data_IF_650558771932
#
_entry.id   IF_650558771932
#
_cell.length_a   1.000
_cell.length_b   1.000
_cell.length_c   1.000
_cell.angle_alpha   90.00
_cell.angle_beta   90.00
_cell.angle_gamma   90.00
#
_symmetry.space_group_name_H-M   'P 1'
#
loop_
_entity.id
_entity.type
_entity.pdbx_description
1 polymer ?
#
# COMPACT_ATOMS: atom_id res chain seq x y z
N UNK A 1 -6.94 7.28 -5.87
CA UNK A 1 -8.39 7.36 -4.69
C UNK A 1 -9.83 6.63 -5.02
N UNK A 2 -10.59 7.00 -5.72
CA UNK A 2 -11.58 6.52 -6.26
C UNK A 2 -11.37 5.09 -6.25
N UNK A 3 -10.54 4.28 -6.71
CA UNK A 3 -9.87 3.06 -6.98
C UNK A 3 -9.81 2.08 -5.49
N UNK A 4 -9.46 2.95 -4.90
CA UNK A 4 -9.30 2.39 -3.10
C UNK A 4 -10.11 2.64 -2.51
N UNK A 5 -10.93 3.91 -2.85
CA UNK A 5 -12.35 3.57 -1.87
C UNK A 5 -12.89 2.59 -2.21
N UNK A 6 -13.24 2.34 -3.59
CA UNK A 6 -14.05 1.04 -4.08
C UNK A 6 -13.96 -0.18 -3.53
N UNK A 7 -12.93 -0.45 -2.40
CA UNK A 7 -12.46 -1.33 -1.95
C UNK A 7 -12.29 -1.60 -0.74
N UNK A 8 -13.03 -0.58 0.14
CA UNK A 8 -13.05 -0.15 1.25
C UNK A 8 -13.81 -1.35 2.08
N UNK A 9 -14.12 -1.90 1.78
CA UNK A 9 -14.86 -3.43 2.47
C UNK A 9 -14.27 -4.49 2.81
N UNK A 10 -12.98 -4.54 1.47
CA UNK A 10 -11.91 -5.24 1.40
C UNK A 10 -10.65 -4.89 2.35
N UNK A 11 -10.57 -3.63 2.34
CA UNK A 11 -9.11 -3.04 3.08
C UNK A 11 -10.17 -3.26 5.27
N UNK A 12 -11.40 -2.79 5.29
CA UNK A 12 -11.76 -2.74 6.41
C UNK A 12 -11.67 -4.77 7.13
N UNK A 13 -12.22 -5.95 5.88
CA UNK A 13 -11.56 -7.17 6.71
C UNK A 13 -10.39 -7.71 7.09
N UNK A 14 -9.69 -6.31 6.18
CA UNK A 14 -7.83 -6.81 6.61
C UNK A 14 -7.81 -5.95 7.82
N UNK A 15 -8.30 -4.87 8.52
CA UNK A 15 -8.52 -3.94 9.62
C UNK A 15 -7.24 -2.74 9.09
N UNK A 16 -7.15 -2.32 7.94
CA UNK A 16 -6.55 -1.83 7.39
C UNK A 16 -7.08 -0.33 6.82
N UNK A 17 -6.05 0.76 7.90
CA UNK A 17 -6.80 2.00 7.51
C UNK A 17 -5.66 2.91 6.53
N UNK A 18 -6.56 3.52 5.41
CA UNK A 18 -5.76 4.36 4.70
C UNK A 18 -5.47 5.88 4.84
N UNK A 19 -4.57 6.32 4.90
CA UNK A 19 -4.34 8.05 4.57
C UNK A 19 -3.98 8.18 3.17
N UNK A 20 -4.94 9.12 2.45
CA UNK A 20 -3.86 10.15 1.46
C UNK A 20 -4.10 11.08 1.95
N UNK A 21 -2.17 11.67 1.09
CA UNK A 21 -1.31 12.70 1.83
C UNK A 21 -1.20 13.52 0.41
N UNK A 22 -1.16 14.93 0.58
CA UNK A 22 -0.67 15.57 -0.72
C UNK A 22 -0.63 17.15 -0.22
N UNK A 23 0.34 17.99 -1.17
CA UNK A 23 0.39 19.37 -0.60
C UNK A 23 -0.87 20.08 -0.60
N UNK A 24 -1.80 19.69 -1.03
CA UNK A 24 -3.21 20.72 -1.27
C UNK A 24 -3.65 20.80 0.24
N UNK A 25 -4.79 22.28 0.22
CA UNK A 25 -5.06 21.93 1.43
C UNK A 25 -6.01 21.48 1.95
N UNK A 26 -7.10 21.31 2.85
CA UNK A 26 -8.17 20.90 3.58
C UNK A 26 -8.75 21.75 2.94
N UNK A 27 -8.88 22.73 2.60
CA UNK A 27 -10.27 23.48 1.56
C UNK A 27 -10.73 22.74 0.30
N UNK A 28 -9.24 22.54 -0.39
CA UNK A 28 -9.35 21.77 -2.02
C UNK A 28 -9.95 20.64 -1.37
N UNK A 29 -9.06 19.63 -0.77
CA UNK A 29 -9.59 18.15 -0.49
C UNK A 29 -11.18 18.00 -0.29
N UNK A 30 -11.81 19.06 0.42
CA UNK A 30 -13.45 18.98 0.77
C UNK A 30 -13.48 19.32 -0.93
N UNK A 31 -13.61 20.52 -1.49
CA UNK A 31 -14.10 20.47 -2.34
C UNK A 31 -13.75 19.75 -3.40
N UNK A 32 -13.12 18.70 -3.40
CA UNK A 32 -12.68 17.31 -4.37
C UNK A 32 -13.45 16.18 -3.75
N UNK A 33 -13.37 16.26 -2.98
CA UNK A 33 -14.55 15.06 -2.10
C UNK A 33 -16.04 15.20 -3.16
N UNK A 34 -16.47 16.63 -2.93
CA UNK A 34 -17.97 16.97 -2.96
C UNK A 34 -18.09 17.08 -4.00
N UNK A 35 -17.32 17.26 -5.09
CA UNK A 35 -17.53 17.46 -6.91
C UNK A 35 -16.99 16.63 -7.21
N UNK A 36 -15.85 15.63 -7.21
CA UNK A 36 -15.40 14.34 -8.15
C UNK A 36 -15.54 13.33 -7.58
N UNK A 37 -15.00 12.92 -6.04
CA UNK A 37 -14.55 11.37 -5.11
C UNK A 37 -16.15 11.37 -5.40
N UNK A 38 -17.23 12.12 -4.66
CA UNK A 38 -18.33 11.39 -4.37
C UNK A 38 -19.35 10.92 -5.95
N UNK A 39 -19.03 11.76 -7.09
CA UNK A 39 -19.05 10.82 -8.31
C UNK A 39 -18.42 9.81 -8.96
N UNK A 40 -17.17 9.46 -8.32
CA UNK A 40 -16.92 8.37 -9.12
C UNK A 40 -17.44 7.39 -8.29
N UNK A 41 -17.46 7.36 -6.76
CA UNK A 41 -17.37 6.60 -5.81
C UNK A 41 -19.06 6.99 -4.78
N UNK A 42 -19.43 5.88 -4.57
CA UNK A 42 -20.84 6.57 -3.87
C UNK A 42 -20.19 6.59 -1.82
N UNK A 43 -20.64 7.74 -1.59
CA UNK A 43 -19.74 8.56 -0.42
C UNK A 43 -18.07 8.99 -0.15
N UNK A 44 -17.79 9.05 -1.48
CA UNK A 44 -16.66 9.90 -1.78
C UNK A 44 -15.25 8.77 -1.35
N UNK A 45 -14.26 9.61 -1.25
CA UNK A 45 -13.46 9.20 -0.19
C UNK A 45 -13.79 9.14 1.31
N UNK A 46 -13.80 7.43 1.61
CA UNK A 46 -13.89 7.04 3.23
C UNK A 46 -12.93 7.67 4.41
N UNK A 47 -11.68 7.99 4.08
CA UNK A 47 -10.68 8.07 4.71
C UNK A 47 -9.92 9.68 4.88
N UNK A 48 -9.75 9.80 5.86
CA UNK A 48 -8.59 11.18 6.22
C UNK A 48 -7.65 11.59 4.74
N UNK A 49 -7.94 12.78 4.53
CA UNK A 49 -6.90 13.41 3.90
C UNK A 49 -6.66 14.33 3.66
N UNK A 50 -5.22 14.39 4.59
CA UNK A 50 -4.18 14.99 5.03
C UNK A 50 -3.47 16.10 3.98
N UNK A 51 -3.54 17.11 4.78
CA UNK A 51 -3.38 18.39 3.91
C UNK A 51 -1.46 18.69 4.19
N UNK A 52 -0.88 18.37 3.72
CA UNK A 52 0.67 18.70 4.01
C UNK A 52 0.89 19.79 3.15
N UNK A 53 0.14 20.99 3.09
CA UNK A 53 0.82 22.35 2.20
C UNK A 53 2.32 22.31 2.68
N UNK A 54 3.12 22.39 3.44
CA UNK A 54 4.62 22.40 3.78
C UNK A 54 5.50 21.41 3.03
N UNK A 55 4.96 20.26 2.29
CA UNK A 55 5.63 19.37 2.00
C UNK A 55 6.35 18.79 2.66
N UNK A 56 6.37 18.30 4.11
CA UNK A 56 7.00 18.40 4.93
C UNK A 56 7.03 17.05 5.40
N UNK A 57 5.90 16.40 5.09
CA UNK A 57 5.52 14.59 4.65
C UNK A 57 5.76 14.22 3.86
N UNK A 58 5.87 14.73 2.75
CA UNK A 58 6.69 14.40 1.44
C UNK A 58 8.04 14.26 1.68
N UNK A 59 8.78 15.14 2.61
CA UNK A 59 10.16 15.45 2.11
C UNK A 59 10.62 14.39 3.41
N UNK A 60 9.71 14.12 4.19
CA UNK A 60 10.34 12.87 5.77
C UNK A 60 10.23 11.84 5.07
N UNK A 61 9.38 11.66 3.92
CA UNK A 61 9.16 10.41 3.21
C UNK A 61 9.65 9.95 1.72
N UNK A 62 10.44 10.92 1.15
CA UNK A 62 11.44 11.04 0.14
C UNK A 62 10.59 10.91 -1.52
N UNK A 63 9.58 11.67 -0.86
CA UNK A 63 8.74 11.58 -2.19
C UNK A 63 8.02 12.90 -2.34
N UNK A 64 8.78 14.19 -1.62
CA UNK A 64 8.62 15.16 -2.32
C UNK A 64 9.69 15.79 -3.73
N UNK A 65 8.90 16.46 -4.52
CA UNK A 65 9.86 17.03 -5.35
C UNK A 65 9.34 18.37 -5.51
N UNK A 66 10.76 19.26 -5.04
CA UNK A 66 11.05 19.93 -5.02
C UNK A 66 10.80 21.15 -5.85
N UNK A 67 11.46 20.97 -6.86
CA UNK A 67 10.70 21.49 -8.42
C UNK A 67 9.79 21.86 -8.68
N UNK A 68 8.55 20.69 -8.24
CA UNK A 68 7.40 20.62 -8.75
C UNK A 68 6.60 21.31 -7.48
N UNK A 69 6.92 21.17 -6.58
CA UNK A 69 6.36 21.03 -5.01
C UNK A 69 4.71 20.60 -4.88
N UNK A 70 5.35 19.53 -5.33
CA UNK A 70 4.31 18.26 -4.97
C UNK A 70 4.87 16.79 -4.75
N UNK A 71 3.79 16.14 -4.25
CA UNK A 71 4.69 14.86 -3.91
C UNK A 71 4.73 13.75 -5.45
N UNK A 72 6.05 13.03 -5.85
CA UNK A 72 5.29 11.74 -6.40
C UNK A 72 4.95 11.04 -5.66
N UNK A 73 4.14 9.68 -6.76
CA UNK A 73 3.43 8.73 -6.08
C UNK A 73 4.22 8.10 -5.21
N UNK A 74 4.09 8.19 -4.04
CA UNK A 74 4.91 7.43 -2.99
C UNK A 74 3.59 6.87 -2.49
N UNK A 75 3.68 5.41 -1.50
CA UNK A 75 2.73 4.83 -0.78
C UNK A 75 3.68 3.86 0.05
N UNK A 76 3.63 3.39 1.04
CA UNK A 76 3.73 3.20 2.26
C UNK A 76 2.92 2.26 3.06
N UNK A 77 3.36 1.00 3.71
CA UNK A 77 2.73 0.46 4.52
C UNK A 77 3.48 0.31 5.67
N UNK A 78 2.33 0.62 6.73
CA UNK A 78 3.15 0.80 8.68
C UNK A 78 2.69 -0.32 8.49
N UNK A 79 3.21 -1.31 9.71
CA UNK A 79 2.80 -2.00 10.76
C UNK A 79 1.55 -1.48 11.88
N UNK A 80 0.67 -2.14 12.78
CA UNK A 80 0.91 -1.28 14.15
C UNK A 80 2.14 -1.48 14.93
N UNK A 81 2.74 -1.33 15.04
CA UNK A 81 4.33 -1.06 15.68
C UNK A 81 4.96 0.23 15.15
N UNK A 82 4.58 0.86 13.84
CA UNK A 82 4.85 2.23 13.34
C UNK A 82 5.72 1.39 12.23
N UNK A 83 6.37 0.50 11.75
CA UNK A 83 7.36 0.18 11.29
C UNK A 83 7.00 -0.23 9.22
N UNK A 84 7.79 0.68 9.29
CA UNK A 84 7.42 1.19 7.36
C UNK A 84 7.93 -0.31 6.81
N UNK A 85 7.15 -1.07 6.20
CA UNK A 85 6.92 -2.98 5.52
C UNK A 85 7.65 -2.57 4.56
N UNK A 86 6.67 -1.88 3.56
CA UNK A 86 7.17 -1.68 2.27
C UNK A 86 6.47 0.09 1.76
N UNK A 87 7.49 0.24 0.61
CA UNK A 87 7.38 1.14 0.11
C UNK A 87 7.31 1.12 -1.40
N UNK A 88 6.69 1.59 -1.97
CA UNK A 88 6.41 1.94 -3.43
C UNK A 88 6.61 3.16 -4.01
N UNK A 89 7.22 3.59 -4.66
CA UNK A 89 7.50 4.99 -5.70
C UNK A 89 7.41 4.45 -7.13
N UNK A 90 6.81 5.93 -7.66
CA UNK A 90 6.03 5.70 -9.10
C UNK A 90 5.88 6.85 -9.37
N UNK A 91 6.61 6.85 -10.59
CA UNK A 91 6.89 8.35 -11.13
C UNK A 91 5.53 8.85 -12.02
N UNK A 92 5.04 10.32 -11.83
CA UNK A 92 3.44 10.61 -11.87
C UNK A 92 3.02 10.17 -13.06
N UNK A 93 3.27 9.78 -13.92
CA UNK A 93 2.66 9.24 -15.61
C UNK A 93 1.96 7.53 -15.10
N UNK A 94 2.41 6.74 -14.09
CA UNK A 94 1.66 5.15 -13.66
C UNK A 94 1.37 5.24 -12.69
N UNK A 95 0.42 4.81 -12.44
CA UNK A 95 -0.91 4.38 -11.79
C UNK A 95 -0.07 3.33 -10.60
N UNK A 96 -0.39 3.24 -9.42
CA UNK A 96 0.03 2.21 -8.33
C UNK A 96 -1.07 0.83 -8.96
N UNK A 97 -0.64 -0.24 -8.64
CA UNK A 97 -1.88 -1.65 -8.43
C UNK A 97 -2.18 -1.93 -7.09
N UNK A 98 -3.35 -2.20 -7.13
CA UNK A 98 -4.06 -1.64 -6.02
C UNK A 98 -4.05 -3.67 -5.53
N UNK A 99 -3.92 -4.29 -6.72
CA UNK A 99 -4.32 -5.77 -6.00
C UNK A 99 -2.73 -6.04 -5.80
N UNK A 100 -1.42 -5.48 -6.04
CA UNK A 100 0.13 -5.80 -5.28
C UNK A 100 -0.28 -4.93 -3.69
N UNK A 101 -1.14 -3.65 -3.55
CA UNK A 101 -0.86 -3.41 -2.11
C UNK A 101 -1.77 -4.66 -1.22
N UNK A 102 -3.30 -5.68 -1.90
CA UNK A 102 -3.65 -6.62 -0.99
C UNK A 102 -2.79 -7.47 -0.28
N UNK A 103 -2.28 -7.94 -1.99
CA UNK A 103 -1.09 -9.23 -1.67
C UNK A 103 -0.13 -8.65 -0.64
N UNK A 104 0.50 -7.61 -0.90
CA UNK A 104 1.41 -7.19 0.38
C UNK A 104 1.00 -6.95 1.72
N UNK A 105 -0.35 -6.36 2.11
CA UNK A 105 -0.92 -6.38 3.49
C UNK A 105 -1.07 -7.95 4.07
N UNK A 106 -1.72 -8.52 3.23
CA UNK A 106 -2.03 -10.22 3.49
C UNK A 106 -0.97 -10.86 3.68
N UNK A 107 0.39 -10.85 2.80
CA UNK A 107 1.89 -10.77 3.09
C UNK A 107 2.21 -10.84 4.54
N UNK A 108 2.01 -9.45 4.97
CA UNK A 108 3.15 -8.92 6.08
C UNK A 108 1.96 -9.50 7.24
N UNK A 109 0.45 -9.29 6.92
CA UNK A 109 -0.29 -9.91 8.21
C UNK A 109 0.23 -11.42 8.01
N UNK A 110 0.42 -12.30 7.95
CA UNK A 110 0.51 -13.59 7.84
C UNK A 110 1.91 -13.75 8.45
N UNK A 111 2.98 -13.35 7.60
CA UNK A 111 4.54 -13.17 8.34
C UNK A 111 4.73 -13.05 9.79
N UNK A 112 3.73 -11.93 10.03
CA UNK A 112 3.31 -11.68 11.78
C UNK A 112 2.98 -12.31 12.43
N UNK A 113 2.02 -13.20 11.74
CA UNK A 113 1.13 -14.07 13.07
C UNK A 113 1.92 -15.27 12.92
N UNK A 114 2.69 -16.16 12.22
CA UNK A 114 3.15 -17.08 11.57
C UNK A 114 4.99 -17.08 11.73
N UNK A 115 5.39 -16.28 11.81
CA UNK A 115 6.55 -15.77 11.62
C UNK A 115 7.73 -16.70 9.97
N UNK A 116 6.40 -17.19 9.45
CA UNK A 116 7.01 -17.91 7.97
C UNK A 116 7.19 -16.29 6.61
N UNK A 117 7.82 -16.79 5.69
CA UNK A 117 8.31 -15.80 4.89
C UNK A 117 7.62 -16.24 3.54
N UNK A 118 7.00 -15.17 2.56
CA UNK A 118 6.30 -15.52 1.81
C UNK A 118 7.15 -15.22 0.39
N UNK A 119 7.53 -16.21 -0.44
CA UNK A 119 8.62 -16.23 -1.58
C UNK A 119 7.93 -15.48 -2.62
N UNK A 120 8.95 -14.60 -3.53
CA UNK A 120 8.11 -14.12 -4.60
C UNK A 120 7.29 -14.53 -5.43
N UNK A 121 6.08 -13.75 -6.40
CA UNK A 121 4.68 -14.07 -6.09
C UNK A 121 3.78 -14.83 -5.62
N UNK A 122 3.89 -14.75 -4.33
CA UNK A 122 3.00 -15.56 -3.37
C UNK A 122 1.70 -14.46 -3.12
N UNK A 123 0.92 -15.69 -2.79
CA UNK A 123 -0.27 -14.81 -3.24
C UNK A 123 -1.20 -15.87 -1.90
N UNK A 124 -2.33 -15.46 -1.19
CA UNK A 124 -3.00 -16.23 0.06
C UNK A 124 -3.50 -17.55 -0.80
N UNK A 125 -3.17 -19.13 -0.22
CA UNK A 125 -3.26 -20.19 -0.43
C UNK A 125 -2.09 -21.17 -0.98
N UNK A 126 -1.10 -20.14 -1.54
CA UNK A 126 0.42 -20.52 -1.85
C UNK A 126 1.36 -21.36 -0.84
N UNK A 127 2.34 -21.96 -1.20
CA UNK A 127 3.35 -22.31 0.06
C UNK A 127 3.76 -21.44 0.56
N UNK A 128 4.49 -20.77 1.66
CA UNK A 128 4.94 -20.39 2.44
C UNK A 128 6.59 -20.79 2.82
N UNK A 129 7.41 -20.13 3.42
CA UNK A 129 8.54 -21.06 3.82
C UNK A 129 9.05 -20.42 5.33
N UNK A 130 9.43 -21.47 5.83
CA UNK A 130 9.82 -21.49 7.32
C UNK A 130 11.13 -21.43 7.47
N UNK A 131 11.72 -20.08 7.71
CA UNK A 131 12.81 -19.80 8.20
C UNK A 131 13.67 -20.61 9.04
N UNK A 132 15.22 -21.13 8.10
CA UNK A 132 15.73 -22.18 9.09
C UNK A 132 17.31 -22.79 8.61
N UNK A 133 18.10 -23.21 9.09
CA UNK A 133 19.20 -23.71 8.10
C UNK A 133 18.72 -24.66 7.17
N UNK A 134 18.03 -25.34 7.68
CA UNK A 134 17.52 -26.58 6.12
C UNK A 134 17.18 -26.21 4.99
N UNK A 135 16.82 -24.85 4.91
CA UNK A 135 16.43 -24.11 3.36
C UNK A 135 17.28 -23.52 3.01
N UNK A 136 18.48 -23.36 3.57
CA UNK A 136 19.63 -22.34 2.87
C UNK A 136 20.50 -23.45 1.58
N UNK A 137 20.23 -22.55 0.46
CA UNK A 137 20.23 -22.96 -0.69
C UNK A 137 19.41 -24.72 -1.32
N UNK A 138 18.20 -24.77 -0.39
CA UNK A 138 17.44 -25.64 -0.89
C UNK A 138 15.77 -25.34 -0.70
N UNK A 139 15.94 -24.06 -1.38
CA UNK A 139 14.16 -22.92 -1.03
C UNK A 139 13.73 -24.08 -2.23
N UNK A 140 14.08 -24.18 -3.19
CA UNK A 140 13.62 -24.98 -4.20
C UNK A 140 12.84 -26.55 -4.35
N UNK A 141 13.24 -26.81 -2.96
CA UNK A 141 12.19 -28.26 -2.18
C UNK A 141 11.11 -27.93 -1.46
N UNK A 142 10.67 -26.92 -1.70
CA UNK A 142 9.60 -26.43 -1.02
C UNK A 142 9.03 -25.24 -1.87
N UNK A 143 9.32 -24.58 -2.19
CA UNK A 143 8.72 -23.77 -3.64
C UNK A 143 9.47 -24.02 -4.92
N UNK A 144 8.33 -23.95 -5.89
CA UNK A 144 8.55 -23.71 -7.18
C UNK A 144 8.11 -22.46 -8.12
N UNK A 145 8.26 -22.66 -9.45
CA UNK A 145 8.46 -20.92 -9.80
C UNK A 145 6.82 -21.41 -10.45
N UNK A 146 5.61 -22.54 -10.77
CA UNK A 146 4.57 -23.01 -10.87
C UNK A 146 4.09 -22.26 -9.18
N UNK A 147 4.26 -22.15 -8.96
CA UNK A 147 3.75 -22.16 -6.84
C UNK A 147 3.61 -20.25 -6.97
N UNK A 148 4.10 -19.31 -7.88
CA UNK A 148 4.00 -17.96 -7.78
C UNK A 148 2.66 -17.46 -8.37
N UNK A 149 2.03 -16.32 -8.05
CA UNK A 149 0.76 -16.23 -8.63
C UNK A 149 1.04 -15.53 -9.72
N UNK A 150 -0.39 -15.26 -10.44
CA UNK A 150 -0.02 -14.59 -11.90
C UNK A 150 -0.17 -13.49 -11.65
#
# INVERSE_FOLDING_TARGET
>A
MAAVAAHKAELDELGVEVLAISTNSHFIHKVWQENELSKMVEGGFPWPMVADTTGAIGRLYGVYDEQGGVDIRGRFIIDPDGVIQAMEVLTPTVGRNFRELIRQVQAYQHARATGEVMPAGWVPGKPTLKPGPDLVGKVWTVWKVENAGD
#
